data_IF_954431933932
#
_entry.id   IF_954431933932
#
_cell.length_a   1.000
_cell.length_b   1.000
_cell.length_c   1.000
_cell.angle_alpha   90.00
_cell.angle_beta   90.00
_cell.angle_gamma   90.00
#
_symmetry.space_group_name_H-M   'P 1'
#
loop_
_entity.id
_entity.type
_entity.pdbx_description
1 polymer ?
#
# COMPACT_ATOMS: atom_id res chain seq x y z
N UNK A 1 -4.13 -3.08 7.25
CA UNK A 1 -3.66 -1.66 6.30
C UNK A 1 -4.29 -0.08 6.37
N UNK A 2 -5.30 0.02 5.94
CA UNK A 2 -5.67 1.38 5.95
C UNK A 2 -5.79 2.00 6.85
N UNK A 3 -6.32 1.43 8.55
CA UNK A 3 -6.65 1.84 9.67
C UNK A 3 -5.22 2.82 10.20
N UNK A 4 -4.08 1.99 9.57
CA UNK A 4 -2.59 2.19 10.56
C UNK A 4 -2.27 2.93 9.18
N UNK A 5 -2.72 3.84 8.07
CA UNK A 5 -2.23 4.32 7.14
C UNK A 5 -1.63 5.87 7.57
N UNK A 6 -0.25 6.33 7.71
CA UNK A 6 0.30 7.57 8.13
C UNK A 6 -0.55 9.09 8.03
N UNK A 7 -0.91 9.13 6.83
CA UNK A 7 -2.45 9.85 6.43
C UNK A 7 -3.96 9.42 6.70
N UNK A 8 -4.14 8.28 7.73
CA UNK A 8 -5.15 8.56 8.12
C UNK A 8 -6.22 7.48 6.56
N UNK A 9 -7.49 6.65 7.25
CA UNK A 9 -8.14 5.34 5.95
C UNK A 9 -8.93 6.18 5.42
N UNK A 10 -9.41 7.53 5.60
CA UNK A 10 -9.94 8.25 4.60
C UNK A 10 -9.05 9.21 3.71
N UNK A 11 -7.87 9.02 3.33
CA UNK A 11 -6.62 9.23 2.42
C UNK A 11 -6.93 7.95 1.63
N UNK A 12 -6.37 6.83 2.61
CA UNK A 12 -6.31 5.66 2.05
C UNK A 12 -7.23 4.89 0.77
N UNK A 13 -8.26 4.66 1.43
CA UNK A 13 -9.39 4.27 0.73
C UNK A 13 -9.80 4.44 -0.98
N UNK A 14 -10.28 6.03 -0.75
CA UNK A 14 -10.23 6.34 -2.55
C UNK A 14 -9.24 6.26 -3.36
N UNK A 15 -7.86 6.05 -2.77
CA UNK A 15 -6.98 6.02 -3.76
C UNK A 15 -6.97 4.58 -3.62
N UNK A 16 -6.84 3.81 -3.21
CA UNK A 16 -6.78 2.28 -3.28
C UNK A 16 -7.73 1.93 -4.28
N UNK A 17 -9.47 2.51 -4.19
CA UNK A 17 -10.80 2.13 -5.05
C UNK A 17 -10.04 2.53 -6.66
N UNK A 18 -9.65 3.81 -6.46
CA UNK A 18 -9.10 4.66 -7.78
C UNK A 18 -7.96 3.84 -8.67
N UNK A 19 -7.12 3.27 -8.11
CA UNK A 19 -5.70 2.72 -8.51
C UNK A 19 -6.71 0.88 -9.22
N UNK A 20 -7.61 0.32 -8.24
CA UNK A 20 -8.07 -0.88 -8.91
C UNK A 20 -9.11 -0.64 -9.41
N UNK A 21 -9.84 0.27 -9.82
CA UNK A 21 -11.06 0.73 -10.79
C UNK A 21 -10.48 1.37 -12.04
N UNK A 22 -9.60 2.07 -11.49
CA UNK A 22 -8.45 2.20 -13.42
C UNK A 22 -8.05 1.00 -14.23
N UNK A 23 -8.27 -0.23 -13.43
CA UNK A 23 -7.77 -1.50 -14.10
C UNK A 23 -8.83 -2.90 -13.93
N UNK A 24 -10.12 -2.16 -14.23
CA UNK A 24 -11.58 -2.47 -14.12
C UNK A 24 -11.65 -3.63 -15.71
N UNK A 25 -11.28 -2.52 -16.47
CA UNK A 25 -11.41 -2.77 -18.10
C UNK A 25 -10.43 -4.08 -18.27
N UNK A 26 -9.62 -4.77 -17.57
CA UNK A 26 -8.78 -5.42 -17.92
C UNK A 26 -9.58 -7.33 -18.03
N UNK A 27 -9.47 -8.03 -18.87
CA UNK A 27 -10.24 -9.14 -19.71
C UNK A 27 -9.24 -10.52 -19.68
N UNK A 28 -8.30 -9.40 -19.69
CA UNK A 28 -7.11 -11.13 -20.24
C UNK A 28 -6.26 -11.20 -18.15
N UNK A 29 -6.17 -12.63 -18.34
CA UNK A 29 -6.50 -13.18 -17.03
C UNK A 29 -4.91 -13.20 -16.83
N UNK A 30 -3.67 -12.99 -17.68
CA UNK A 30 -2.59 -13.00 -17.87
C UNK A 30 -1.70 -11.28 -16.72
N UNK A 31 -2.63 -10.22 -17.40
CA UNK A 31 -2.51 -9.08 -17.29
C UNK A 31 -3.46 -8.63 -15.56
N UNK A 32 -4.41 -9.52 -15.17
CA UNK A 32 -5.26 -9.86 -13.78
C UNK A 32 -4.39 -10.17 -12.62
N UNK A 33 -3.22 -11.31 -13.40
CA UNK A 33 -2.60 -11.86 -12.05
C UNK A 33 -1.64 -10.97 -12.22
N UNK A 34 -0.66 -10.20 -13.30
CA UNK A 34 0.46 -9.18 -13.02
C UNK A 34 0.41 -8.32 -11.96
N UNK A 35 -1.41 -7.61 -12.62
CA UNK A 35 -2.09 -6.52 -11.95
C UNK A 35 -1.74 -7.21 -10.06
N UNK A 36 -2.48 -8.31 -9.70
CA UNK A 36 -2.36 -8.45 -8.28
C UNK A 36 -0.90 -8.60 -7.94
N UNK A 37 -0.09 -9.48 -8.41
CA UNK A 37 1.20 -10.02 -7.98
C UNK A 37 1.93 -8.05 -7.35
N UNK A 38 1.79 -6.83 -8.72
CA UNK A 38 2.24 -5.63 -8.06
C UNK A 38 1.39 -5.19 -7.26
N UNK A 39 0.34 -5.37 -6.57
CA UNK A 39 -0.20 -5.20 -5.39
C UNK A 39 0.04 -5.70 -4.83
N UNK A 40 0.33 -6.86 -4.70
CA UNK A 40 0.83 -7.69 -2.90
C UNK A 40 2.52 -6.82 -2.67
N UNK A 41 3.02 -7.05 -4.04
CA UNK A 41 4.71 -5.85 -3.94
C UNK A 41 4.72 -4.66 -3.39
N UNK A 42 3.53 -3.77 -4.08
CA UNK A 42 3.46 -2.22 -3.57
C UNK A 42 2.74 -2.56 -1.77
N UNK A 43 2.19 -3.55 -1.97
CA UNK A 43 1.44 -3.89 -0.03
C UNK A 43 2.74 -4.03 0.68
N UNK A 44 3.39 -5.21 0.37
CA UNK A 44 5.04 -4.95 1.03
C UNK A 44 6.24 -3.63 1.58
N UNK A 45 6.02 -3.15 0.49
CA UNK A 45 6.62 -1.61 0.13
C UNK A 45 6.05 -1.05 1.22
N UNK A 46 4.83 -0.82 1.30
CA UNK A 46 4.34 0.21 1.96
C UNK A 46 4.53 0.02 3.85
N UNK A 47 4.60 -1.76 4.10
CA UNK A 47 5.13 -2.31 5.32
C UNK A 47 5.94 -1.63 5.61
N UNK A 48 7.01 -2.17 4.68
CA UNK A 48 8.78 -2.60 4.84
C UNK A 48 9.07 -0.55 5.20
N UNK A 49 8.32 0.35 4.34
CA UNK A 49 8.07 1.69 4.83
C UNK A 49 7.21 2.27 6.11
N UNK A 50 6.75 1.70 6.50
CA UNK A 50 5.47 2.27 8.09
C UNK A 50 6.87 1.59 9.12
N UNK A 51 7.19 0.16 9.13
CA UNK A 51 8.00 -0.14 10.21
C UNK A 51 9.35 0.42 10.17
N UNK A 52 10.17 0.86 8.86
CA UNK A 52 11.45 2.28 9.62
C UNK A 52 10.81 3.06 9.58
N UNK A 53 9.72 3.58 9.33
CA UNK A 53 9.46 5.19 9.83
C UNK A 53 9.08 5.17 11.83
N UNK A 54 8.82 3.81 11.98
CA UNK A 54 8.60 3.48 13.59
C UNK A 54 10.05 3.34 14.01
N UNK A 55 10.65 2.70 13.61
CA UNK A 55 12.29 2.05 14.16
C UNK A 55 13.25 3.48 14.07
N UNK A 56 13.37 4.42 13.11
CA UNK A 56 13.72 5.68 13.12
C UNK A 56 13.15 6.68 14.38
N UNK A 57 11.73 6.44 14.52
CA UNK A 57 11.13 7.41 15.34
C UNK A 57 11.54 6.79 16.67
N UNK A 58 11.78 5.42 16.89
CA UNK A 58 12.09 4.65 18.02
C UNK A 58 13.49 5.65 18.83
N UNK A 59 14.13 5.37 17.52
CA UNK A 59 15.88 5.45 17.89
C UNK A 59 16.52 6.55 18.40
N UNK A 60 15.36 7.58 17.52
CA UNK A 60 15.95 8.92 17.82
C UNK A 60 15.38 9.30 19.82
N UNK A 61 14.08 8.71 19.86
CA UNK A 61 13.63 8.90 21.14
C UNK A 61 14.85 8.69 22.46
N UNK A 62 15.30 7.19 22.21
CA UNK A 62 16.32 6.06 23.12
C UNK A 62 17.95 6.84 22.95
N UNK A 63 18.10 7.46 21.59
CA UNK A 63 19.53 8.14 21.49
C UNK A 63 19.54 9.41 22.17
#
# INVERSE_FOLDING_TARGET
MGKHYPLGYDYFRPRLHKAFMSKAHLQNEDEIRQGIQRAEYVKKEIEALYFLKKYRSMKQRYS
#
